data_IF_723285709353
#
_entry.id   IF_723285709353
#
_cell.length_a   1.000
_cell.length_b   1.000
_cell.length_c   1.000
_cell.angle_alpha   90.00
_cell.angle_beta   90.00
_cell.angle_gamma   90.00
#
_symmetry.space_group_name_H-M   'P 1'
#
loop_
_entity.id
_entity.type
_entity.pdbx_description
1 polymer ?
#
# COMPACT_ATOMS: atom_id res chain seq x y z
N UNK A 1 -2.91 6.30 15.94
CA UNK A 1 -3.50 6.37 15.26
C UNK A 1 -4.49 4.96 14.95
N UNK A 2 -5.67 4.94 15.06
CA UNK A 2 -6.67 3.54 14.36
C UNK A 2 -7.46 3.91 13.75
N UNK A 3 -7.27 2.88 12.75
CA UNK A 3 -8.21 2.97 11.15
C UNK A 3 -9.06 2.07 11.44
N UNK A 4 -10.24 2.43 10.66
CA UNK A 4 -11.39 1.14 10.42
C UNK A 4 -11.15 0.76 9.55
N UNK A 5 -11.16 -0.39 9.03
CA UNK A 5 -11.50 -0.68 7.74
C UNK A 5 -12.80 -1.75 7.33
N UNK A 6 -13.26 -0.69 6.37
CA UNK A 6 -14.97 -1.01 6.02
C UNK A 6 -15.04 -1.51 4.12
N UNK A 7 -15.66 -2.32 4.52
CA UNK A 7 -15.83 -3.20 3.03
C UNK A 7 -16.79 -4.03 2.83
N UNK A 8 -16.17 -5.25 3.92
CA UNK A 8 -17.26 -6.45 3.49
C UNK A 8 -19.04 -6.12 4.04
N UNK A 9 -19.19 -7.04 3.77
CA UNK A 9 -21.10 -7.07 3.67
C UNK A 9 -21.61 -7.91 4.66
N UNK A 10 -20.68 -8.65 5.12
CA UNK A 10 -21.03 -10.05 6.81
C UNK A 10 -19.62 -9.69 7.15
N UNK A 11 -19.73 -10.90 7.98
CA UNK A 11 -18.92 -10.64 9.41
C UNK A 11 -17.90 -11.10 8.69
N UNK A 12 -16.74 -10.36 9.20
CA UNK A 12 -15.42 -10.88 9.17
C UNK A 12 -15.13 -11.97 10.09
N UNK A 13 -14.68 -13.01 9.11
CA UNK A 13 -14.14 -14.43 9.73
C UNK A 13 -12.44 -14.43 9.81
N UNK A 14 -11.75 -14.27 9.06
CA UNK A 14 -10.18 -14.73 9.53
C UNK A 14 -9.65 -13.20 8.99
N UNK A 15 -8.55 -13.15 9.68
CA UNK A 15 -7.88 -12.09 9.57
C UNK A 15 -6.12 -12.62 9.63
N UNK A 16 -5.64 -12.35 8.78
CA UNK A 16 -3.99 -11.92 9.02
C UNK A 16 -3.29 -11.21 8.65
N UNK A 17 -1.59 -11.29 8.74
CA UNK A 17 -0.80 -9.65 8.72
C UNK A 17 0.38 -10.60 8.18
N UNK A 18 1.26 -10.01 6.97
CA UNK A 18 2.23 -9.93 6.50
C UNK A 18 3.92 -10.10 7.52
N UNK A 19 4.26 -11.06 6.95
CA UNK A 19 5.56 -10.79 8.42
C UNK A 19 6.38 -9.61 8.17
N UNK A 20 5.93 -8.56 7.21
CA UNK A 20 6.76 -7.24 7.40
C UNK A 20 5.73 -6.18 7.51
N UNK A 21 4.40 -6.36 8.46
CA UNK A 21 3.56 -5.93 8.65
C UNK A 21 3.06 -4.87 7.69
N UNK A 22 3.29 -4.95 6.45
CA UNK A 22 2.94 -3.95 5.40
C UNK A 22 1.42 -3.84 5.00
N UNK A 23 1.06 -5.58 4.70
CA UNK A 23 -0.20 -6.02 4.01
C UNK A 23 -1.10 -6.65 5.12
N UNK A 24 -2.52 -6.31 5.53
CA UNK A 24 -3.29 -7.10 6.36
C UNK A 24 -4.14 -7.59 5.30
N UNK A 25 -4.71 -8.78 5.38
CA UNK A 25 -5.74 -10.19 4.64
C UNK A 25 -7.15 -10.03 5.72
N UNK A 26 -8.12 -9.84 5.03
CA UNK A 26 -9.57 -10.10 5.99
C UNK A 26 -10.43 -11.05 4.88
N UNK A 27 -10.90 -12.01 5.91
CA UNK A 27 -11.63 -12.98 4.92
C UNK A 27 -13.16 -12.54 5.67
N UNK A 28 -14.08 -12.93 4.80
CA UNK A 28 -15.28 -12.76 5.46
C UNK A 28 -16.88 -13.85 4.68
N UNK A 29 -17.59 -13.80 5.89
CA UNK A 29 -18.96 -14.31 5.10
C UNK A 29 -19.40 -14.07 3.74
N UNK A 30 -18.82 -12.71 3.06
CA UNK A 30 -19.92 -12.53 2.06
C UNK A 30 -18.57 -12.71 0.43
N UNK A 31 -17.89 -14.17 0.94
CA UNK A 31 -17.32 -14.94 -0.16
C UNK A 31 -16.15 -14.69 -1.11
N UNK A 32 -15.69 -12.91 0.09
CA UNK A 32 -14.49 -12.38 -0.18
C UNK A 32 -13.34 -12.66 0.79
N UNK A 33 -12.17 -11.94 -0.32
CA UNK A 33 -10.87 -11.42 0.62
C UNK A 33 -10.22 -10.40 0.29
N UNK A 34 -10.26 -9.22 1.27
CA UNK A 34 -9.79 -8.28 1.10
C UNK A 34 -8.12 -7.80 1.61
N UNK A 35 -7.65 -6.85 0.79
CA UNK A 35 -6.25 -6.77 1.07
C UNK A 35 -6.01 -5.24 1.58
N UNK A 36 -5.21 -5.17 2.67
CA UNK A 36 -5.08 -3.62 3.26
C UNK A 36 -3.65 -3.54 3.31
N UNK A 37 -3.39 -2.03 2.88
CA UNK A 37 -1.88 -1.21 3.29
C UNK A 37 -2.09 -1.28 4.73
N UNK A 38 -1.54 -1.69 5.78
CA UNK A 38 -1.36 -1.30 6.98
C UNK A 38 -0.44 0.18 7.37
N UNK A 39 -0.04 0.61 5.90
CA UNK A 39 0.75 2.00 6.41
C UNK A 39 0.10 3.13 4.92
N UNK A 40 0.05 4.15 5.12
CA UNK A 40 -0.16 5.30 4.42
C UNK A 40 1.01 4.97 2.95
N UNK A 41 0.61 5.03 1.56
CA UNK A 41 1.47 4.88 0.63
C UNK A 41 1.65 6.08 0.58
N UNK A 42 3.53 5.81 0.25
CA UNK A 42 4.46 7.16 0.24
C UNK A 42 4.25 8.05 -1.01
N UNK A 43 3.50 8.98 -1.04
CA UNK A 43 3.45 9.31 -2.25
C UNK A 43 4.87 9.99 -2.74
N UNK A 44 5.36 9.25 -3.79
CA UNK A 44 6.49 9.10 -4.57
C UNK A 44 6.64 10.63 -5.15
N UNK A 45 6.60 11.53 -4.57
CA UNK A 45 6.87 12.97 -5.20
C UNK A 45 8.75 13.07 -5.74
N UNK A 46 9.11 11.83 -4.79
CA UNK A 46 11.15 12.35 -5.04
C UNK A 46 11.14 11.16 -6.45
N UNK A 47 10.68 10.72 -6.96
CA UNK A 47 10.96 9.81 -8.28
C UNK A 47 10.41 11.38 -9.62
N UNK A 48 10.73 12.34 -9.59
CA UNK A 48 10.51 12.79 -10.44
C UNK A 48 11.65 13.83 -10.53
N UNK A 49 12.46 13.78 -9.62
CA UNK A 49 13.81 14.67 -9.60
C UNK A 49 15.17 14.76 -10.26
N UNK A 50 15.40 13.42 -10.48
CA UNK A 50 16.77 12.22 -10.65
C UNK A 50 16.68 12.29 -12.25
N UNK A 51 15.20 12.60 -13.32
CA UNK A 51 15.62 12.75 -14.57
C UNK A 51 16.55 14.09 -15.51
N UNK A 52 16.86 15.21 -14.00
CA UNK A 52 16.89 16.70 -14.42
C UNK A 52 18.58 16.81 -14.67
N UNK A 53 19.70 16.10 -14.54
CA UNK A 53 21.27 15.93 -14.45
C UNK A 53 21.77 14.45 -14.76
N UNK A 54 21.91 14.78 -16.33
CA UNK A 54 23.51 14.49 -16.85
C UNK A 54 23.24 14.53 -18.15
N UNK A 55 22.87 15.41 -19.31
CA UNK A 55 23.11 15.08 -20.93
C UNK A 55 23.65 16.34 -21.15
N UNK A 56 24.34 17.67 -20.26
CA UNK A 56 24.90 18.57 -20.29
C UNK A 56 26.26 18.93 -20.06
N UNK A 57 26.68 17.67 -19.46
CA UNK A 57 27.90 17.91 -19.55
C UNK A 57 29.21 17.28 -20.28
N UNK A 58 28.97 16.48 -20.61
CA UNK A 58 30.00 16.05 -22.14
C UNK A 58 29.98 17.00 -22.58
N UNK A 59 30.16 18.63 -23.31
CA UNK A 59 30.46 19.43 -24.20
C UNK A 59 31.01 20.43 -23.38
N UNK A 60 32.26 19.97 -22.85
CA UNK A 60 32.93 21.00 -23.18
C UNK A 60 34.88 20.87 -23.34
#
# INVERSE_FOLDING_TARGET
>A
MVASLTGHTHRVLYLAMSPDGETIVTGAGDETLRFWNAFPKKDNHEAKRESRLDYGRLIR
#
